data_IF_992849657786
#
_entry.id   IF_992849657786
#
_cell.length_a   1.000
_cell.length_b   1.000
_cell.length_c   1.000
_cell.angle_alpha   90.00
_cell.angle_beta   90.00
_cell.angle_gamma   90.00
#
_symmetry.space_group_name_H-M   'P 1'
#
loop_
_entity.id
_entity.type
_entity.pdbx_description
1 polymer ?
#
# COMPACT_ATOMS: atom_id res chain seq x y z
N UNK A 1 -1.83 -16.46 -7.37
CA UNK A 1 -0.40 -15.78 -7.79
C UNK A 1 -0.35 -13.91 -6.54
N UNK A 2 0.70 -13.63 -6.02
CA UNK A 2 0.54 -12.73 -5.31
C UNK A 2 1.51 -11.72 -6.17
N UNK A 3 1.28 -10.20 -5.64
CA UNK A 3 1.63 -9.21 -6.28
C UNK A 3 2.65 -8.97 -5.10
N UNK A 4 4.10 -8.36 -5.26
CA UNK A 4 5.36 -7.93 -4.37
C UNK A 4 5.94 -6.76 -5.22
N UNK A 5 6.11 -5.55 -4.06
CA UNK A 5 6.73 -4.25 -4.56
C UNK A 5 7.45 -3.77 -3.57
N UNK A 6 8.42 -2.75 -3.70
CA UNK A 6 9.05 -2.27 -2.81
C UNK A 6 8.50 -1.01 -2.24
N UNK A 7 8.38 -0.67 -0.78
CA UNK A 7 7.84 0.41 -0.20
C UNK A 7 8.00 1.77 -0.97
N UNK A 8 9.32 1.83 -1.04
CA UNK A 8 9.75 2.84 -2.06
C UNK A 8 9.47 3.88 -2.98
N UNK A 9 9.10 2.66 -4.03
CA UNK A 9 8.18 2.76 -5.21
C UNK A 9 6.85 2.79 -4.59
N UNK A 10 6.41 2.49 -4.00
CA UNK A 10 4.43 2.94 -3.56
C UNK A 10 5.05 4.29 -3.13
N UNK A 11 6.10 4.78 -1.99
CA UNK A 11 6.34 6.22 -2.12
C UNK A 11 6.44 7.60 -3.15
N UNK A 12 7.53 6.56 -3.91
CA UNK A 12 7.38 7.72 -5.41
C UNK A 12 6.15 7.57 -6.11
N UNK A 13 5.19 6.79 -6.46
CA UNK A 13 4.14 6.49 -7.19
C UNK A 13 3.02 7.55 -6.35
N UNK A 14 3.51 7.55 -5.17
CA UNK A 14 2.14 8.32 -4.57
C UNK A 14 2.48 9.95 -4.93
N UNK A 15 3.45 10.25 -4.79
CA UNK A 15 4.39 11.38 -4.63
C UNK A 15 4.55 12.04 -5.87
N UNK A 16 4.30 11.38 -7.13
CA UNK A 16 3.55 11.88 -8.88
C UNK A 16 2.64 11.44 -9.08
N UNK A 17 1.69 10.97 -8.40
CA UNK A 17 0.04 10.92 -8.39
C UNK A 17 -0.24 12.47 -8.10
N UNK A 18 0.33 12.50 -6.20
CA UNK A 18 -0.58 13.92 -5.45
C UNK A 18 0.13 14.79 -6.41
N UNK A 19 1.00 14.83 -7.53
CA UNK A 19 1.56 16.06 -8.11
C UNK A 19 0.85 16.42 -9.44
N UNK A 20 0.62 14.91 -10.16
CA UNK A 20 0.04 15.18 -11.10
C UNK A 20 -1.33 15.82 -10.65
N UNK A 21 -2.34 15.27 -9.56
CA UNK A 21 -3.58 15.78 -9.03
C UNK A 21 -3.52 17.39 -8.85
N UNK A 22 -2.58 17.98 -7.69
CA UNK A 22 -2.22 19.09 -7.54
C UNK A 22 -2.11 19.78 -8.99
N UNK A 23 -1.43 19.26 -9.84
CA UNK A 23 -1.54 20.36 -11.27
C UNK A 23 -2.39 20.27 -12.35
N UNK A 24 -3.71 19.45 -11.71
CA UNK A 24 -5.03 19.20 -12.67
C UNK A 24 -4.70 18.37 -13.91
N UNK A 25 -3.62 17.93 -13.89
CA UNK A 25 -3.22 16.32 -14.99
C UNK A 25 -4.48 15.48 -14.91
N UNK A 26 -4.98 15.10 -13.92
CA UNK A 26 -5.93 14.38 -13.72
C UNK A 26 -7.14 14.11 -13.20
N UNK A 27 -7.32 15.69 -13.58
CA UNK A 27 -8.65 16.02 -13.80
C UNK A 27 -9.40 15.49 -12.67
N UNK A 28 -10.50 15.11 -12.91
CA UNK A 28 -11.70 14.70 -11.90
C UNK A 28 -10.95 13.04 -11.65
N UNK A 29 -10.38 12.44 -12.12
CA UNK A 29 -9.93 11.21 -11.27
C UNK A 29 -9.26 10.80 -10.53
N UNK A 30 -8.93 11.65 -9.80
CA UNK A 30 -9.06 11.70 -8.18
C UNK A 30 -9.45 12.45 -7.39
N UNK A 31 -10.10 11.85 -6.62
CA UNK A 31 -10.98 12.50 -5.47
C UNK A 31 -10.52 12.79 -4.17
N UNK A 32 -10.89 13.58 -3.18
CA UNK A 32 -10.32 13.91 -2.01
C UNK A 32 -9.16 15.02 -2.08
N UNK A 33 -9.31 15.20 -1.11
CA UNK A 33 -8.25 16.74 -0.79
C UNK A 33 -6.68 16.50 0.10
N UNK A 34 -5.75 17.33 -1.19
CA UNK A 34 -4.84 17.02 -0.86
C UNK A 34 -3.98 18.48 -0.84
N UNK A 35 -3.64 18.32 0.73
CA UNK A 35 -3.05 19.82 0.77
C UNK A 35 -1.59 19.85 0.31
N UNK A 36 -1.19 21.35 -0.21
CA UNK A 36 -0.19 21.77 -0.47
C UNK A 36 1.18 21.32 0.00
N UNK A 37 0.72 21.26 1.22
CA UNK A 37 2.07 20.96 2.07
C UNK A 37 2.05 19.64 2.46
N UNK A 38 1.52 18.77 1.85
CA UNK A 38 1.32 17.00 2.06
C UNK A 38 2.77 16.86 2.22
N UNK A 39 3.88 16.56 1.57
CA UNK A 39 5.15 16.60 2.25
C UNK A 39 5.96 16.88 3.68
N UNK A 40 5.20 18.07 4.21
CA UNK A 40 5.64 18.13 5.73
C UNK A 40 4.54 18.28 6.83
N UNK A 41 3.33 17.07 6.32
CA UNK A 41 3.01 17.17 7.42
C UNK A 41 3.80 15.62 8.23
N UNK A 42 3.52 15.66 9.52
CA UNK A 42 3.83 14.32 10.27
C UNK A 42 2.91 12.98 9.46
N UNK A 43 3.44 12.08 9.34
CA UNK A 43 3.02 10.69 8.72
C UNK A 43 1.75 10.24 9.13
N UNK A 44 1.12 10.75 10.66
CA UNK A 44 -0.48 10.63 10.91
C UNK A 44 -1.02 11.40 9.57
N UNK A 45 -0.80 12.58 9.72
CA UNK A 45 -1.44 13.56 9.01
C UNK A 45 -1.48 12.96 7.01
N UNK A 46 -0.27 12.36 6.77
CA UNK A 46 -0.19 11.61 5.24
C UNK A 46 -1.18 10.69 5.33
N UNK A 47 -1.32 9.65 6.48
CA UNK A 47 -2.18 9.04 6.17
C UNK A 47 -3.60 9.07 6.42
N UNK A 48 -3.76 10.64 7.21
CA UNK A 48 -5.18 10.82 7.09
C UNK A 48 -5.62 11.29 5.70
N UNK A 49 -4.69 11.65 4.83
CA UNK A 49 -5.13 12.31 3.78
C UNK A 49 -5.42 11.16 2.55
N UNK A 50 -4.00 10.19 2.68
CA UNK A 50 -4.02 8.92 1.86
C UNK A 50 -5.55 8.09 1.98
N UNK A 51 -5.99 7.79 3.13
CA UNK A 51 -7.05 6.90 3.05
C UNK A 51 -8.39 8.01 2.67
N UNK A 52 -8.51 9.11 2.66
CA UNK A 52 -9.69 9.88 1.99
C UNK A 52 -9.55 9.74 0.29
N UNK A 53 -8.38 9.46 -0.24
CA UNK A 53 -8.08 9.77 -1.68
C UNK A 53 -8.88 8.34 -2.49
N UNK A 54 -9.27 8.40 -3.46
CA UNK A 54 -10.31 7.27 -4.75
C UNK A 54 -10.34 8.50 -6.00
N UNK A 55 -10.42 7.02 -6.88
CA UNK A 55 -10.39 7.73 -8.07
C UNK A 55 -10.48 6.09 -9.01
N UNK A 56 -10.39 6.90 -10.46
CA UNK A 56 -9.79 5.72 -11.45
C UNK A 56 -8.84 6.20 -12.18
N UNK A 57 -7.45 6.43 -11.89
CA UNK A 57 -6.59 6.73 -12.45
C UNK A 57 -6.30 6.08 -13.98
N UNK A 58 -6.20 6.63 -14.93
CA UNK A 58 -5.34 6.16 -16.48
C UNK A 58 -3.97 6.29 -16.13
N UNK A 59 -2.98 4.69 -15.85
CA UNK A 59 -2.18 4.63 -15.60
C UNK A 59 -1.24 5.21 -17.16
N UNK A 60 -1.75 5.75 -18.11
CA UNK A 60 -0.70 5.38 -19.45
C UNK A 60 -0.76 7.25 -19.10
N UNK A 61 -1.57 7.79 -18.53
CA UNK A 61 -1.08 9.23 -18.34
C UNK A 61 0.55 9.64 -17.82
N UNK A 62 1.21 8.64 -17.17
CA UNK A 62 2.55 8.76 -17.07
C UNK A 62 3.63 8.44 -17.77
N UNK A 63 4.60 9.16 -17.62
CA UNK A 63 5.92 8.84 -18.23
C UNK A 63 6.66 7.83 -17.57
N UNK A 64 7.05 7.97 -16.29
CA UNK A 64 7.95 7.33 -15.23
C UNK A 64 7.25 5.97 -15.25
N UNK A 65 7.73 4.77 -15.89
CA UNK A 65 7.78 3.51 -16.50
C UNK A 65 7.09 2.97 -15.22
N UNK A 66 8.27 2.86 -13.99
CA UNK A 66 8.10 2.10 -12.26
C UNK A 66 6.77 2.72 -11.90
N UNK A 67 5.90 3.94 -12.04
CA UNK A 67 5.19 4.44 -11.59
C UNK A 67 4.01 3.64 -12.88
N UNK A 68 3.99 3.71 -13.85
CA UNK A 68 2.80 3.52 -14.84
C UNK A 68 2.53 1.76 -14.40
N UNK A 69 3.86 0.83 -14.55
CA UNK A 69 2.98 -0.46 -14.68
C UNK A 69 3.03 -0.79 -12.90
N UNK A 70 3.29 0.33 -11.79
CA UNK A 70 2.95 -0.19 -10.27
C UNK A 70 1.17 0.35 -10.12
N UNK A 71 0.82 1.27 -10.99
CA UNK A 71 -0.86 1.55 -10.83
C UNK A 71 -1.14 0.41 -11.79
N UNK A 72 -0.86 -0.05 -12.55
CA UNK A 72 -1.36 -1.37 -13.61
C UNK A 72 -1.69 -2.33 -12.71
N UNK A 73 -0.22 -2.72 -12.50
CA UNK A 73 -0.79 -3.81 -11.06
C UNK A 73 -1.79 -4.05 -10.45
N UNK A 74 -2.40 -3.01 -9.91
CA UNK A 74 -3.68 -3.32 -9.54
C UNK A 74 -5.40 -3.26 -10.23
N UNK A 75 -5.20 -2.74 -11.49
CA UNK A 75 -5.91 -3.16 -12.46
C UNK A 75 -5.72 -4.86 -12.61
N UNK A 76 -4.49 -5.10 -13.22
CA UNK A 76 -4.26 -6.25 -13.40
C UNK A 76 -4.83 -7.45 -11.86
N UNK A 77 -4.40 -7.03 -10.68
CA UNK A 77 -5.01 -7.74 -9.75
C UNK A 77 -6.40 -8.00 -10.02
N UNK A 78 -7.31 -7.20 -10.13
CA UNK A 78 -8.96 -6.96 -10.44
C UNK A 78 -9.65 -8.21 -11.69
N UNK A 79 -8.65 -7.71 -12.82
CA UNK A 79 -9.10 -8.64 -13.87
C UNK A 79 -8.25 -10.13 -13.53
N UNK A 80 -7.47 -10.20 -13.17
CA UNK A 80 -7.45 -11.74 -12.35
C UNK A 80 -8.44 -12.62 -11.48
N UNK A 81 -8.72 -11.44 -10.75
CA UNK A 81 -9.64 -11.80 -9.91
C UNK A 81 -11.01 -12.31 -10.71
N UNK A 82 -11.02 -11.11 -11.09
CA UNK A 82 -12.49 -11.38 -12.15
C UNK A 82 -12.64 -13.07 -12.78
N UNK A 83 -11.35 -13.48 -13.81
CA UNK A 83 -11.19 -14.36 -14.23
C UNK A 83 -11.19 -15.67 -13.34
N UNK A 84 -10.68 -15.32 -12.12
CA UNK A 84 -9.84 -16.94 -11.76
C UNK A 84 -10.38 -17.02 -10.13
N UNK A 85 -11.12 -16.20 -10.27
CA UNK A 85 -11.84 -16.20 -8.71
C UNK A 85 -10.98 -14.92 -7.50
N UNK A 86 -11.38 -14.51 -6.55
CA UNK A 86 -10.48 -13.92 -5.55
C UNK A 86 -9.24 -14.66 -4.97
N UNK A 87 -9.13 -15.74 -5.24
CA UNK A 87 -7.71 -16.31 -4.63
C UNK A 87 -6.81 -16.70 -5.65
N UNK A 88 -7.36 -15.97 -6.53
CA UNK A 88 -6.19 -16.11 -7.80
C UNK A 88 -5.17 -14.79 -8.04
N UNK A 89 -5.41 -14.09 -7.39
CA UNK A 89 -3.90 -12.69 -7.04
C UNK A 89 -5.12 -12.15 -5.52
N UNK A 90 -4.68 -12.72 -4.62
CA UNK A 90 -5.33 -11.91 -3.31
C UNK A 90 -4.14 -11.25 -2.05
N UNK A 91 -3.29 -11.22 -2.67
CA UNK A 91 -2.03 -10.67 -1.84
C UNK A 91 -1.33 -9.47 -2.42
N UNK A 92 -1.00 -8.67 -1.68
CA UNK A 92 -0.38 -7.60 -2.08
C UNK A 92 0.88 -7.87 -0.69
N UNK A 93 2.16 -7.65 -1.63
CA UNK A 93 3.14 -8.00 -0.61
C UNK A 93 4.30 -6.15 -0.75
N UNK A 94 4.36 -6.23 0.39
CA UNK A 94 5.71 -4.55 0.44
C UNK A 94 6.70 -4.91 1.27
N UNK A 95 7.51 -5.17 0.14
CA UNK A 95 9.29 -5.36 1.10
C UNK A 95 9.74 -4.00 1.39
N UNK A 96 10.61 -4.11 2.25
CA UNK A 96 10.80 -2.98 2.61
C UNK A 96 9.85 -2.13 3.85
N UNK A 97 9.32 -2.53 4.45
CA UNK A 97 8.11 -2.17 4.91
C UNK A 97 8.83 -1.26 6.85
N UNK A 98 8.92 -0.51 6.58
CA UNK A 98 9.38 0.53 7.69
C UNK A 98 8.28 1.26 8.68
N UNK A 99 7.22 1.65 8.34
CA UNK A 99 6.04 2.12 8.59
C UNK A 99 4.97 1.93 8.88
N UNK A 100 3.92 2.62 9.39
CA UNK A 100 2.32 1.86 9.12
C UNK A 100 2.07 2.66 7.55
N UNK A 101 2.32 3.71 7.14
CA UNK A 101 2.39 4.60 6.46
C UNK A 101 2.47 3.83 5.20
N UNK A 102 3.37 3.10 4.66
CA UNK A 102 3.53 1.83 3.23
C UNK A 102 2.06 1.50 3.37
N UNK A 103 1.42 0.91 4.11
CA UNK A 103 0.49 0.08 3.95
C UNK A 103 -0.40 0.53 4.25
N UNK A 104 -0.55 2.19 4.26
CA UNK A 104 -1.55 3.00 3.93
C UNK A 104 -1.55 3.39 2.36
N UNK A 105 -0.20 4.25 2.22
CA UNK A 105 0.07 4.09 0.42
C UNK A 105 -0.37 3.45 -0.25
N UNK A 106 -0.13 1.90 -0.24
CA UNK A 106 -0.86 0.93 -0.63
C UNK A 106 -2.23 1.16 -0.97
N UNK A 107 -2.82 1.13 0.39
CA UNK A 107 -4.25 1.23 0.15
C UNK A 107 -4.98 2.54 -0.44
N UNK A 108 -4.48 3.63 -0.67
CA UNK A 108 -4.73 4.73 -1.11
C UNK A 108 -4.05 4.48 -2.82
N UNK A 109 -3.52 3.62 -3.24
CA UNK A 109 -3.38 3.23 -4.55
C UNK A 109 -3.98 2.87 -4.86
N UNK A 110 -4.53 1.19 -4.22
CA UNK A 110 -5.37 0.52 -5.04
C UNK A 110 -7.28 1.33 -5.05
N UNK A 111 -7.30 2.49 -4.10
CA UNK A 111 -8.20 3.41 -3.64
C UNK A 111 -8.30 3.88 -5.00
N UNK A 112 -7.25 4.56 -5.59
CA UNK A 112 -6.92 5.70 -6.70
C UNK A 112 -7.36 4.51 -7.87
N UNK A 113 -7.19 3.76 -7.64
CA UNK A 113 -6.91 2.55 -9.21
C UNK A 113 -8.33 2.07 -9.28
N UNK A 114 -9.42 2.39 -8.91
CA UNK A 114 -10.74 2.16 -8.79
C UNK A 114 -10.93 0.98 -7.82
N UNK A 115 -10.35 0.40 -6.82
CA UNK A 115 -10.81 -0.45 -5.91
C UNK A 115 -12.09 0.43 -4.93
N UNK A 116 -13.05 -0.01 -4.98
CA UNK A 116 -14.04 0.30 -3.75
C UNK A 116 -14.14 -0.23 -2.65
N UNK A 117 -13.82 0.85 -1.74
CA UNK A 117 -13.57 0.68 -0.12
C UNK A 117 -14.37 -0.95 0.60
N UNK A 118 -15.65 -1.18 -0.32
CA UNK A 118 -16.10 -1.98 0.73
C UNK A 118 -16.41 -3.11 0.03
N UNK A 119 -15.42 -3.21 -1.43
CA UNK A 119 -15.08 -4.43 -2.04
C UNK A 119 -13.37 -4.37 -2.45
N UNK A 120 -12.49 -4.15 -1.74
CA UNK A 120 -11.13 -4.20 -1.78
C UNK A 120 -10.88 -6.15 -0.94
N UNK A 121 -10.75 -6.74 -1.87
CA UNK A 121 -10.61 -8.32 -1.82
C UNK A 121 -9.05 -8.44 -1.97
N UNK A 122 -8.12 -7.94 -1.52
CA UNK A 122 -7.29 -8.59 -1.16
C UNK A 122 -6.23 -8.16 0.24
N UNK A 123 -5.60 -9.02 0.73
CA UNK A 123 -4.61 -8.38 1.81
C UNK A 123 -3.45 -7.44 1.69
N UNK A 124 -3.01 -6.72 2.38
CA UNK A 124 -2.03 -6.07 2.18
C UNK A 124 -1.25 -6.70 3.42
N UNK A 125 0.24 -6.89 2.60
CA UNK A 125 1.18 -8.17 3.78
C UNK A 125 2.60 -7.28 3.62
N UNK A 126 2.79 -6.71 5.17
CA UNK A 126 3.97 -5.98 5.39
C UNK A 126 4.66 -7.64 5.46
N UNK A 127 6.07 -6.99 4.85
CA UNK A 127 7.12 -7.90 5.19
C UNK A 127 8.60 -7.36 5.78
N UNK A 128 8.81 -7.98 6.70
CA UNK A 128 9.92 -7.68 7.72
C UNK A 128 10.99 -8.41 7.89
N UNK A 129 12.11 -7.61 7.27
CA UNK A 129 13.32 -8.14 6.87
C UNK A 129 14.77 -7.97 7.26
N UNK A 130 14.79 -6.90 8.32
CA UNK A 130 15.66 -6.35 9.18
C UNK A 130 15.43 -6.76 10.75
N UNK A 131 16.15 -6.87 11.75
CA UNK A 131 16.00 -6.73 12.96
C UNK A 131 15.47 -5.34 13.04
N UNK A 132 15.43 -4.58 12.41
CA UNK A 132 14.86 -2.87 12.88
C UNK A 132 13.50 -3.19 12.56
N UNK A 133 13.15 -3.40 11.23
CA UNK A 133 11.94 -4.12 11.23
C UNK A 133 11.04 -4.72 11.83
N UNK A 134 11.61 -5.82 12.21
CA UNK A 134 10.99 -6.64 13.76
C UNK A 134 10.73 -5.92 14.56
N UNK A 135 11.55 -5.12 15.44
CA UNK A 135 11.70 -4.57 16.33
C UNK A 135 10.86 -3.52 16.29
N UNK A 136 10.16 -2.68 15.13
CA UNK A 136 9.51 -1.70 14.81
C UNK A 136 7.99 -2.15 14.70
N UNK A 137 7.66 -3.59 14.36
CA UNK A 137 6.96 -4.32 14.10
C UNK A 137 5.22 -3.69 14.79
N UNK A 138 5.83 -4.04 16.07
CA UNK A 138 4.84 -3.85 17.33
C UNK A 138 4.01 -2.54 17.17
N UNK A 139 4.96 -1.24 16.77
CA UNK A 139 4.39 0.09 16.81
C UNK A 139 3.40 0.43 15.81
N UNK A 140 4.17 -0.12 14.04
CA UNK A 140 3.36 -0.25 12.85
C UNK A 140 2.06 -1.15 12.74
N UNK A 141 2.53 -2.37 13.27
CA UNK A 141 0.59 -2.93 13.72
C UNK A 141 -0.56 -2.57 14.72
N UNK A 142 -0.15 -1.58 15.87
CA UNK A 142 -0.63 -1.23 16.81
C UNK A 142 -1.60 -0.69 16.37
N UNK A 143 -0.73 0.63 15.32
CA UNK A 143 -1.37 1.93 14.85
C UNK A 143 -2.19 1.56 13.68
N UNK A 144 -2.04 0.59 12.60
CA UNK A 144 -2.94 0.01 11.96
C UNK A 144 -4.02 -0.45 12.51
N UNK A 145 -4.05 -1.48 13.61
CA UNK A 145 -5.57 -2.04 13.99
C UNK A 145 -6.05 -1.00 15.11
N UNK A 146 -5.31 -0.01 15.42
CA UNK A 146 -6.37 0.94 16.16
C UNK A 146 -6.89 2.30 14.50
N UNK A 147 -6.49 2.14 13.79
CA UNK A 147 -6.46 2.99 12.66
C UNK A 147 -8.25 2.97 11.79
N UNK A 148 -9.54 3.29 12.19
CA UNK A 148 -10.44 2.97 11.56
C UNK A 148 -10.66 2.58 10.27
N UNK A 149 -10.07 2.99 9.08
CA UNK A 149 -10.12 2.86 7.83
C UNK A 149 -9.33 1.21 7.67
N UNK A 150 -8.38 1.02 8.67
CA UNK A 150 -7.66 0.07 8.43
C UNK A 150 -8.73 -1.21 9.09
N UNK A 151 -9.08 -0.86 10.37
CA UNK A 151 -9.87 -1.94 10.57
C UNK A 151 -11.30 -2.52 9.99
N UNK A 152 -11.35 -1.63 9.27
CA UNK A 152 -12.60 -1.79 8.57
C UNK A 152 -12.43 -2.64 7.15
N UNK A 153 -11.37 -2.54 6.62
CA UNK A 153 -10.31 -3.33 5.43
C UNK A 153 -10.62 -4.85 6.05
N UNK A 154 -10.01 -4.51 7.29
CA UNK A 154 -9.92 -6.34 8.08
C UNK A 154 -11.00 -6.77 8.30
N UNK A 155 -11.81 -6.55 9.00
CA UNK A 155 -13.34 -6.58 8.98
C UNK A 155 -13.59 -7.29 7.93
N UNK A 156 -13.38 -6.57 6.54
CA UNK A 156 -13.44 -7.38 5.13
C UNK A 156 -13.09 -8.65 5.00
N UNK A 157 -11.50 -8.40 5.72
CA UNK A 157 -10.77 -9.88 5.66
C UNK A 157 -10.32 -10.97 6.37
N UNK A 158 -11.73 -11.20 6.79
CA UNK A 158 -12.33 -11.89 8.04
C UNK A 158 -11.82 -11.71 9.40
N UNK A 159 -11.20 -10.48 9.68
CA UNK A 159 -10.02 -9.71 10.82
C UNK A 159 -8.99 -10.97 10.78
N UNK A 160 -8.41 -11.33 9.45
CA UNK A 160 -6.89 -11.64 9.33
C UNK A 160 -5.92 -10.94 8.61
N UNK A 161 -4.80 -10.67 9.66
CA UNK A 161 -3.65 -10.09 9.08
C UNK A 161 -2.85 -10.58 8.77
N UNK A 162 -1.80 -11.32 7.19
CA UNK A 162 -1.02 -11.58 6.97
C UNK A 162 0.49 -11.08 7.27
N UNK A 163 1.14 -11.01 7.60
CA UNK A 163 2.63 -10.89 7.83
C UNK A 163 4.13 -11.64 6.79
N UNK A 164 4.55 -11.17 6.75
CA UNK A 164 5.59 -11.83 5.96
C UNK A 164 6.92 -11.76 6.83
N UNK A 165 7.31 -12.89 7.08
CA UNK A 165 8.86 -12.72 7.49
C UNK A 165 10.16 -12.92 6.67
N UNK A 166 11.00 -12.07 6.59
CA UNK A 166 12.32 -12.46 5.90
C UNK A 166 13.13 -13.28 6.26
N UNK A 167 12.69 -14.45 6.89
CA UNK A 167 13.82 -15.17 7.61
C UNK A 167 15.75 -15.44 6.96
N UNK A 168 15.54 -15.80 5.86
CA UNK A 168 16.52 -15.46 5.20
C UNK A 168 17.37 -14.35 5.49
N UNK A 169 16.80 -12.93 5.40
CA UNK A 169 17.25 -11.88 5.10
C UNK A 169 17.65 -11.36 6.29
N UNK A 170 16.53 -11.84 8.33
CA UNK A 170 16.61 -11.00 8.96
C UNK A 170 18.34 -11.68 9.77
N UNK A 171 18.32 -13.46 9.25
CA UNK A 171 19.25 -14.02 9.56
C UNK A 171 20.65 -13.37 8.97
N UNK A 172 20.91 -12.62 7.59
CA UNK A 172 22.05 -12.00 6.94
C UNK A 172 22.52 -11.02 7.64
N UNK A 173 20.60 -10.14 8.43
CA UNK A 173 21.78 -8.58 9.19
C UNK A 173 21.70 -9.20 10.51
N UNK A 174 21.35 -9.61 11.11
CA UNK A 174 21.32 -9.85 12.36
C UNK A 174 21.83 -11.44 13.06
N UNK A 175 21.93 -12.23 12.17
CA UNK A 175 22.60 -13.70 13.13
C UNK A 175 21.19 -14.36 13.19
N UNK A 176 21.55 -15.70 13.37
CA UNK A 176 20.98 -16.53 13.38
C UNK A 176 19.74 -16.31 14.90
N UNK A 177 20.74 -16.21 15.80
CA UNK A 177 19.87 -15.75 17.13
C UNK A 177 18.75 -14.71 17.47
N UNK A 178 19.38 -13.69 16.53
CA UNK A 178 19.02 -12.33 16.30
C UNK A 178 17.58 -12.30 15.66
N UNK A 179 17.56 -13.44 14.46
CA UNK A 179 16.09 -13.26 14.01
C UNK A 179 15.15 -14.38 14.25
N UNK A 180 15.04 -15.30 15.75
CA UNK A 180 14.58 -15.91 16.23
C UNK A 180 14.22 -15.52 17.61
#
# INVERSE_FOLDING_TARGET
>A
MDIRQDSRIHTQVIAEVLEAAKSGKLGDSVKGKIPNNYEKLSEKKQIDVLTQLEGNIDPDLFETEIVRETLKSFYVMKTIQEENGETGCHRYIISNTQSSKNMFEVYALARMCGWEKDKMTFDIVPLLETVEDLANGEDIFNFMYSHPVYVEHLKKRNKRQYVMLGFSDGTKDGGYFTAN
#
